data_IF_641088962433
#
_entry.id   IF_641088962433
#
_cell.length_a   1.000
_cell.length_b   1.000
_cell.length_c   1.000
_cell.angle_alpha   90.00
_cell.angle_beta   90.00
_cell.angle_gamma   90.00
#
_symmetry.space_group_name_H-M   'P 1'
#
loop_
_entity.id
_entity.type
_entity.pdbx_description
1 polymer ?
#
# COMPACT_ATOMS: atom_id res chain seq x y z
N UNK A 1 -19.37 -4.41 5.19
CA UNK A 1 -19.76 -4.25 3.87
C UNK A 1 -19.02 -3.77 3.02
N UNK A 2 -18.73 -4.28 1.21
CA UNK A 2 -17.72 -3.90 0.56
C UNK A 2 -18.18 -2.44 0.15
N UNK A 3 -17.56 -1.63 -0.11
CA UNK A 3 -17.92 -0.37 -1.07
C UNK A 3 -17.51 -0.43 -2.25
N UNK A 4 -18.50 -0.08 -3.43
CA UNK A 4 -17.64 -0.75 -4.84
C UNK A 4 -17.73 1.15 -5.09
N UNK A 5 -17.06 1.41 -6.71
CA UNK A 5 -17.48 2.72 -7.18
C UNK A 5 -17.68 2.42 -8.52
N UNK A 6 -18.68 2.66 -9.10
CA UNK A 6 -19.07 3.11 -10.30
C UNK A 6 -19.09 4.27 -11.30
N UNK A 7 -18.62 4.45 -12.53
CA UNK A 7 -18.31 5.41 -13.31
C UNK A 7 -19.74 5.14 -14.33
N UNK A 8 -20.81 6.30 -14.72
CA UNK A 8 -21.69 6.44 -16.00
C UNK A 8 -20.65 6.83 -17.11
N UNK A 9 -20.76 6.25 -18.22
CA UNK A 9 -20.05 6.37 -19.59
C UNK A 9 -20.45 7.06 -20.18
N UNK A 10 -22.07 8.13 -19.65
CA UNK A 10 -22.47 9.33 -20.40
C UNK A 10 -22.67 10.48 -19.67
N UNK A 11 -22.63 10.45 -18.70
CA UNK A 11 -22.56 11.87 -17.69
C UNK A 11 -20.96 11.28 -16.85
N UNK A 12 -20.19 10.80 -17.01
CA UNK A 12 -19.21 10.85 -16.54
C UNK A 12 -19.05 10.92 -14.83
N UNK A 13 -20.24 10.87 -14.11
CA UNK A 13 -20.58 10.90 -12.63
C UNK A 13 -20.09 9.42 -12.36
N UNK A 14 -19.33 9.81 -10.83
CA UNK A 14 -19.23 8.45 -10.27
C UNK A 14 -20.07 8.10 -8.98
N UNK A 15 -20.26 7.43 -8.58
CA UNK A 15 -20.88 7.10 -7.60
C UNK A 15 -20.84 6.04 -6.62
N UNK A 16 -20.52 6.07 -5.30
CA UNK A 16 -20.29 4.83 -4.24
C UNK A 16 -21.06 4.00 -3.77
N UNK A 17 -21.54 2.74 -3.98
CA UNK A 17 -22.81 2.33 -2.81
C UNK A 17 -21.86 1.40 -2.25
N UNK A 18 -22.34 0.64 -1.59
CA UNK A 18 -22.65 -0.64 -0.43
C UNK A 18 -23.30 -1.30 -0.72
N UNK A 19 -22.30 -2.32 -1.19
CA UNK A 19 -23.30 -3.80 -2.11
C UNK A 19 -22.79 -4.97 -0.75
N UNK A 20 -23.61 -5.85 -1.12
CA UNK A 20 -22.71 -7.42 -0.52
C UNK A 20 -22.17 -7.92 -1.88
N UNK A 21 -21.04 -8.84 -2.03
CA UNK A 21 -19.95 -9.23 -3.20
C UNK A 21 -21.14 -9.91 -4.25
N UNK A 22 -22.16 -10.57 -3.75
CA UNK A 22 -23.24 -11.46 -4.83
C UNK A 22 -24.15 -9.99 -5.57
N UNK A 23 -24.00 -9.18 -5.27
CA UNK A 23 -24.62 -8.09 -5.72
C UNK A 23 -24.06 -7.00 -6.86
N UNK A 24 -22.34 -7.33 -6.58
CA UNK A 24 -21.43 -6.29 -6.91
C UNK A 24 -21.42 -6.24 -8.43
N UNK A 25 -21.55 -7.68 -8.86
CA UNK A 25 -21.88 -8.09 -10.40
C UNK A 25 -23.15 -7.83 -11.11
N UNK A 26 -24.01 -7.34 -10.64
CA UNK A 26 -25.63 -6.83 -10.92
C UNK A 26 -25.38 -5.51 -11.85
N UNK A 27 -25.81 -4.92 -12.59
CA UNK A 27 -25.85 -3.93 -13.66
C UNK A 27 -26.49 -3.12 -12.96
N UNK A 28 -25.52 -1.94 -12.21
CA UNK A 28 -26.34 -0.59 -11.87
C UNK A 28 -26.18 0.80 -12.86
N UNK A 29 -27.49 1.09 -12.10
CA UNK A 29 -27.40 2.48 -13.40
C UNK A 29 -27.63 3.41 -12.69
N UNK A 30 -27.23 4.45 -13.36
CA UNK A 30 -27.13 6.24 -13.21
C UNK A 30 -28.76 6.60 -12.88
N UNK A 31 -28.37 7.96 -12.79
CA UNK A 31 -30.08 8.80 -12.91
C UNK A 31 -30.43 9.14 -14.16
N UNK A 32 -29.38 8.95 -15.14
CA UNK A 32 -29.56 9.44 -16.54
C UNK A 32 -30.22 8.10 -17.19
N UNK A 33 -30.14 7.06 -16.84
CA UNK A 33 -31.17 5.77 -17.17
C UNK A 33 -30.06 4.50 -17.89
N UNK A 34 -28.46 5.36 -17.62
CA UNK A 34 -27.35 4.27 -18.29
C UNK A 34 -27.21 3.46 -17.70
N UNK A 35 -26.91 2.54 -17.78
CA UNK A 35 -25.86 1.37 -17.52
C UNK A 35 -24.24 1.68 -17.27
N UNK A 36 -23.90 1.90 -15.16
CA UNK A 36 -22.75 2.22 -15.40
C UNK A 36 -21.68 0.92 -14.89
N UNK A 37 -20.28 1.11 -15.11
CA UNK A 37 -19.65 0.05 -15.33
C UNK A 37 -18.57 0.31 -13.92
N UNK A 38 -18.52 -0.71 -13.23
CA UNK A 38 -17.89 -0.78 -12.04
C UNK A 38 -16.55 -0.39 -12.32
N UNK A 39 -15.77 0.76 -11.29
CA UNK A 39 -14.47 0.79 -11.60
C UNK A 39 -13.72 0.52 -10.72
N UNK A 40 -12.80 -0.59 -11.14
CA UNK A 40 -12.04 -1.20 -10.60
C UNK A 40 -10.96 -0.89 -9.99
N UNK A 41 -10.31 0.74 -10.58
CA UNK A 41 -9.06 0.75 -10.26
C UNK A 41 -9.29 1.89 -9.02
N UNK A 42 -10.54 2.45 -9.08
CA UNK A 42 -10.92 3.47 -7.59
C UNK A 42 -11.70 1.93 -6.42
N UNK A 43 -11.86 0.79 -6.77
CA UNK A 43 -12.27 -0.43 -6.03
C UNK A 43 -10.82 -0.99 -5.13
N UNK A 44 -9.61 -0.99 -5.72
CA UNK A 44 -7.97 -1.39 -5.20
C UNK A 44 -8.17 -0.24 -4.28
N UNK A 45 -8.45 -0.89 -2.67
CA UNK A 45 -8.24 -0.34 -1.87
C UNK A 45 -6.37 0.24 -1.90
N UNK A 46 -6.36 1.58 -1.80
CA UNK A 46 -5.26 1.93 -1.55
C UNK A 46 -3.80 0.92 -0.21
N UNK A 47 -4.37 0.75 0.27
CA UNK A 47 -4.05 -0.64 1.05
C UNK A 47 -2.65 -1.66 0.80
N UNK A 48 -2.26 -1.71 -0.47
CA UNK A 48 -1.23 -1.92 -1.40
C UNK A 48 0.08 -1.99 -0.72
N UNK A 49 0.02 -0.52 -0.19
CA UNK A 49 1.62 0.19 0.40
C UNK A 49 1.70 -0.08 1.81
N UNK A 50 0.88 -0.48 2.00
CA UNK A 50 0.86 -0.67 4.08
C UNK A 50 0.83 -1.83 4.52
N UNK A 51 2.30 -2.11 5.18
CA UNK A 51 2.86 -3.03 5.32
C UNK A 51 1.59 -3.60 7.04
N UNK A 52 0.77 -4.62 6.79
CA UNK A 52 -0.12 -5.55 7.81
C UNK A 52 0.52 -5.28 8.91
N UNK A 53 1.59 -4.98 9.35
CA UNK A 53 2.62 -4.79 10.54
C UNK A 53 3.52 -4.19 10.15
N UNK A 54 4.19 -3.29 11.66
CA UNK A 54 5.35 -2.47 11.27
C UNK A 54 6.01 -3.28 11.18
N UNK A 55 7.28 -2.83 9.90
CA UNK A 55 8.74 -3.47 10.05
C UNK A 55 9.49 -2.80 10.77
N UNK A 56 10.29 -3.59 11.44
CA UNK A 56 11.44 -2.69 12.40
C UNK A 56 12.75 -3.31 11.32
N UNK A 57 13.41 -2.36 10.92
CA UNK A 57 14.60 -2.97 10.26
C UNK A 57 15.81 -2.75 10.83
N UNK A 58 16.43 -4.76 11.17
CA UNK A 58 17.51 -4.21 11.52
C UNK A 58 18.45 -3.71 10.89
N UNK A 59 18.74 -3.91 9.65
CA UNK A 59 19.83 -3.60 8.67
C UNK A 59 19.96 -1.93 8.50
N UNK A 60 18.96 -1.56 9.52
CA UNK A 60 18.85 0.01 8.93
C UNK A 60 18.89 0.68 10.76
N UNK A 61 19.47 -0.33 11.90
CA UNK A 61 19.59 0.56 12.94
C UNK A 61 20.74 1.45 13.27
N UNK A 62 20.76 2.57 13.76
CA UNK A 62 21.96 3.31 13.86
C UNK A 62 22.06 3.32 15.34
N UNK A 63 23.80 4.52 16.08
CA UNK A 63 23.97 3.83 17.28
C UNK A 63 23.21 5.03 17.78
N UNK A 64 22.81 4.67 19.06
CA UNK A 64 21.86 5.52 20.40
C UNK A 64 22.43 6.96 19.96
N UNK A 65 23.68 7.25 19.97
CA UNK A 65 24.29 9.08 20.11
C UNK A 65 23.50 9.75 18.66
N UNK A 66 23.58 9.19 17.93
CA UNK A 66 22.48 9.51 16.36
C UNK A 66 21.21 9.65 16.58
N UNK A 67 20.32 8.93 17.37
CA UNK A 67 19.15 9.08 17.54
C UNK A 67 18.62 10.24 17.40
N UNK A 68 19.14 11.55 18.48
CA UNK A 68 18.18 12.45 18.56
C UNK A 68 18.93 13.25 17.12
N UNK A 69 19.58 12.96 16.38
CA UNK A 69 19.61 13.54 14.81
C UNK A 69 18.62 12.73 13.63
N UNK A 70 18.54 11.85 13.92
CA UNK A 70 17.41 10.81 12.88
C UNK A 70 16.40 11.51 13.37
N UNK A 71 16.06 12.00 14.42
CA UNK A 71 14.67 12.32 15.08
C UNK A 71 14.34 13.81 14.47
N UNK A 72 15.68 14.47 14.40
CA UNK A 72 15.62 15.92 13.83
C UNK A 72 14.80 15.79 12.08
N UNK A 73 15.72 14.68 11.88
CA UNK A 73 15.62 15.00 9.80
C UNK A 73 14.66 13.90 9.49
N UNK A 74 14.11 13.06 10.25
CA UNK A 74 12.82 11.89 9.71
C UNK A 74 12.18 12.21 11.14
N UNK A 75 11.48 12.96 11.39
CA UNK A 75 10.11 13.35 11.98
C UNK A 75 9.29 11.73 12.18
N UNK A 76 8.94 11.74 11.10
CA UNK A 76 7.59 10.45 10.44
C UNK A 76 8.02 9.35 10.54
N UNK A 77 9.38 8.71 11.25
CA UNK A 77 10.13 7.65 11.30
C UNK A 77 10.48 7.43 12.72
N UNK A 78 9.58 6.79 13.58
CA UNK A 78 10.33 6.10 14.76
C UNK A 78 11.22 5.24 14.82
N UNK A 79 11.90 5.22 16.14
CA UNK A 79 12.80 4.32 16.54
C UNK A 79 12.47 3.54 17.88
N UNK A 80 12.48 2.34 17.32
CA UNK A 80 12.56 1.41 18.69
C UNK A 80 13.54 1.54 19.66
N UNK A 81 13.06 0.96 21.04
CA UNK A 81 14.20 1.10 22.06
C UNK A 81 15.77 0.40 21.98
N UNK A 82 15.98 -0.09 20.62
CA UNK A 82 16.95 -0.67 19.99
C UNK A 82 17.54 0.54 18.75
N UNK A 83 17.38 1.35 19.01
CA UNK A 83 17.26 2.16 17.52
C UNK A 83 17.13 1.99 16.10
N UNK A 84 15.82 0.89 16.23
CA UNK A 84 15.51 0.38 14.82
C UNK A 84 14.78 1.53 14.10
N UNK A 85 14.64 1.73 13.00
CA UNK A 85 13.40 2.70 12.49
C UNK A 85 12.45 1.58 12.08
N UNK A 86 11.00 2.02 12.81
CA UNK A 86 10.06 1.45 12.35
C UNK A 86 9.32 1.82 11.05
N UNK A 87 8.60 1.05 10.53
CA UNK A 87 7.87 1.29 9.25
C UNK A 87 6.46 1.03 9.29
N UNK A 88 5.32 1.83 9.07
CA UNK A 88 4.15 1.61 9.07
C UNK A 88 3.69 1.36 7.58
N UNK A 89 4.28 1.99 6.50
CA UNK A 89 3.86 1.86 5.18
C UNK A 89 5.08 1.67 4.57
N UNK A 90 5.17 1.24 2.98
CA UNK A 90 6.15 0.57 1.84
C UNK A 90 6.96 2.21 1.33
N UNK A 91 5.90 2.94 1.31
CA UNK A 91 6.46 4.39 0.58
C UNK A 91 7.25 5.34 1.83
N UNK A 92 6.81 5.01 2.88
CA UNK A 92 7.88 5.47 3.85
C UNK A 92 9.24 4.85 3.80
N UNK A 93 9.61 3.75 3.80
CA UNK A 93 10.30 2.81 3.68
C UNK A 93 11.29 3.27 2.52
N UNK A 94 10.69 3.67 1.32
CA UNK A 94 11.13 3.27 0.38
C UNK A 94 11.95 4.91 -0.44
N UNK A 95 11.21 5.72 0.66
CA UNK A 95 11.37 7.42 0.93
C UNK A 95 12.75 7.46 1.89
N UNK A 96 12.79 6.69 2.55
CA UNK A 96 13.79 6.77 3.90
C UNK A 96 15.24 6.01 3.15
N UNK A 97 15.06 5.00 2.79
CA UNK A 97 15.92 4.75 1.75
C UNK A 97 16.70 5.37 0.91
N UNK A 98 15.45 5.88 0.00
CA UNK A 98 16.14 6.72 -1.04
C UNK A 98 16.80 8.17 -0.14
N UNK A 99 16.24 8.86 0.60
CA UNK A 99 17.06 9.49 1.08
C UNK A 99 18.41 9.45 2.31
N UNK A 100 18.36 8.02 2.59
CA UNK A 100 19.72 7.90 2.81
C UNK A 100 20.64 7.46 1.93
N UNK A 101 20.23 7.26 0.38
CA UNK A 101 21.30 7.12 -0.18
C UNK A 101 21.49 5.23 -0.54
N UNK A 102 20.59 5.23 0.39
CA UNK A 102 20.38 3.12 0.30
C UNK A 102 19.64 2.46 -0.82
N UNK A 103 20.99 1.59 -1.79
CA UNK A 103 20.16 1.14 -2.82
C UNK A 103 20.18 -0.01 -2.55
N UNK A 104 18.82 -0.75 -2.27
CA UNK A 104 18.82 -2.33 -2.33
C UNK A 104 18.67 -2.90 -3.57
N UNK A 105 19.73 -4.09 -3.78
CA UNK A 105 20.33 -4.91 -4.46
C UNK A 105 18.90 -5.79 -4.77
N UNK A 106 18.85 -6.05 -5.65
CA UNK A 106 17.51 -7.33 -5.87
C UNK A 106 18.56 -8.36 -6.08
N UNK A 107 17.68 -8.94 -4.68
CA UNK A 107 18.11 -10.37 -4.59
C UNK A 107 17.53 -11.69 -6.16
N UNK A 108 18.94 -12.41 -6.33
CA UNK A 108 18.46 -13.43 -7.24
C UNK A 108 17.11 -14.54 -6.49
N UNK A 109 16.12 -14.30 -7.02
CA UNK A 109 15.44 -15.49 -6.73
C UNK A 109 15.44 -16.92 -7.17
N UNK A 110 15.51 -17.95 -6.21
CA UNK A 110 15.62 -19.44 -6.44
C UNK A 110 15.31 -20.07 -7.72
N UNK A 111 15.47 -20.36 -9.09
CA UNK A 111 14.47 -21.35 -9.46
C UNK A 111 13.37 -22.23 -8.77
N UNK A 112 12.39 -22.04 -9.13
CA UNK A 112 11.47 -23.01 -8.38
C UNK A 112 11.96 -24.74 -8.94
N UNK A 113 11.67 -25.16 -7.66
CA UNK A 113 12.12 -26.47 -8.05
C UNK A 113 11.56 -27.28 -8.80
N UNK A 114 12.41 -28.47 -9.51
CA UNK A 114 11.48 -29.58 -10.64
C UNK A 114 10.58 -30.30 -9.53
N UNK A 115 9.38 -30.84 -9.30
CA UNK A 115 8.79 -32.09 -8.96
C UNK A 115 9.61 -33.40 -8.92
N UNK A 116 10.02 -34.14 -8.53
CA UNK A 116 10.52 -35.52 -8.81
C UNK A 116 9.28 -36.11 -8.66
N UNK A 117 8.90 -37.16 -9.84
CA UNK A 117 8.20 -37.87 -10.04
C UNK A 117 7.98 -39.31 -9.79
#
# INVERSE_FOLDING_TARGET
MPVYSFVCSKCYESEERVLSMEKADEPQFCKCGYQMRRNFQADIPHAANDYRRPIHSDSLAINPEQRAEHEKLFPNIKLDDQCRPVFDKFSTHEKYMKDCNIVKERQKTKPRGKRIA
#
